data_IF_245070106687
#
_entry.id   IF_245070106687
#
_cell.length_a   1.000
_cell.length_b   1.000
_cell.length_c   1.000
_cell.angle_alpha   90.00
_cell.angle_beta   90.00
_cell.angle_gamma   90.00
#
_symmetry.space_group_name_H-M   'P 1'
#
loop_
_entity.id
_entity.type
_entity.pdbx_description
1 polymer ?
#
# COMPACT_ATOMS: atom_id res chain seq x y z
N UNK A 1 8.45 -15.10 10.36
CA UNK A 1 9.64 -15.16 8.77
C UNK A 1 8.86 -16.31 7.97
N UNK A 2 8.95 -17.72 9.02
CA UNK A 2 8.57 -19.07 7.86
C UNK A 2 7.13 -18.86 7.64
N UNK A 3 5.89 -18.43 8.82
CA UNK A 3 4.79 -18.54 7.30
C UNK A 3 4.26 -17.18 6.58
N UNK A 4 5.21 -16.52 6.74
CA UNK A 4 5.32 -15.03 5.27
C UNK A 4 5.43 -16.01 4.04
N UNK A 5 6.85 -16.78 4.30
CA UNK A 5 7.24 -17.58 3.20
C UNK A 5 6.41 -18.57 2.50
N UNK A 6 5.66 -19.03 3.26
CA UNK A 6 4.57 -20.02 3.52
C UNK A 6 3.40 -19.47 2.39
N UNK A 7 3.18 -18.12 2.73
CA UNK A 7 2.37 -17.41 2.30
C UNK A 7 2.40 -16.85 1.00
N UNK A 8 3.73 -16.68 0.60
CA UNK A 8 4.18 -16.34 -0.71
C UNK A 8 4.31 -17.65 -1.57
N UNK A 9 4.71 -19.14 -0.93
CA UNK A 9 5.05 -20.07 -1.71
C UNK A 9 4.12 -20.08 -2.16
N UNK A 10 2.84 -20.33 -1.54
CA UNK A 10 0.74 -20.59 -1.58
C UNK A 10 0.35 -19.74 -3.06
N UNK A 11 0.76 -18.72 -2.99
CA UNK A 11 0.51 -17.61 -3.73
C UNK A 11 1.41 -17.64 -4.83
N UNK A 12 2.68 -17.94 -5.22
CA UNK A 12 3.32 -18.38 -6.53
C UNK A 12 2.86 -19.68 -6.50
N UNK A 13 2.53 -20.87 -6.02
CA UNK A 13 2.07 -22.25 -6.41
C UNK A 13 0.54 -22.17 -6.88
N UNK A 14 0.05 -20.86 -6.60
CA UNK A 14 -1.38 -20.66 -7.05
C UNK A 14 -1.41 -20.31 -8.26
N UNK A 15 -0.44 -19.16 -8.48
CA UNK A 15 -0.14 -18.34 -9.71
C UNK A 15 0.26 -19.44 -10.84
N UNK A 16 1.29 -20.74 -10.62
CA UNK A 16 1.92 -21.19 -11.64
C UNK A 16 0.27 -22.48 -11.75
N UNK A 17 -0.47 -22.72 -11.12
CA UNK A 17 -1.80 -23.57 -11.61
C UNK A 17 -2.93 -22.56 -12.69
N UNK A 18 -2.23 -21.31 -13.10
CA UNK A 18 -3.20 -20.31 -13.83
C UNK A 18 -2.35 -20.74 -15.52
N UNK A 19 -2.74 -21.97 -15.73
CA UNK A 19 -2.04 -22.30 -17.04
C UNK A 19 -3.10 -21.52 -18.67
N UNK A 20 -3.19 -20.65 -18.09
CA UNK A 20 -4.03 -19.31 -19.37
C UNK A 20 -3.22 -18.42 -19.24
N UNK A 21 -1.95 -18.42 -20.31
CA UNK A 21 -1.44 -17.05 -20.28
C UNK A 21 -2.01 -15.87 -20.56
N UNK A 22 -3.17 -16.18 -21.25
CA UNK A 22 -4.21 -15.34 -22.42
C UNK A 22 -4.70 -14.12 -21.78
N UNK A 23 -4.78 -14.45 -20.47
CA UNK A 23 -5.71 -13.82 -19.10
C UNK A 23 -4.46 -13.38 -18.13
N UNK A 24 -3.66 -13.39 -17.88
CA UNK A 24 -2.65 -12.56 -17.82
C UNK A 24 -2.25 -11.35 -18.08
N UNK A 25 -1.91 -10.29 -17.40
CA UNK A 25 -1.41 -8.95 -17.80
C UNK A 25 -0.75 -8.82 -16.99
N UNK A 26 0.71 -7.93 -16.84
CA UNK A 26 1.56 -7.43 -16.11
C UNK A 26 1.62 -5.98 -15.96
N UNK A 27 1.96 -5.32 -15.42
CA UNK A 27 2.02 -3.87 -15.38
C UNK A 27 2.96 -3.07 -13.93
N UNK A 28 3.32 -1.68 -14.50
CA UNK A 28 4.09 -1.06 -13.47
C UNK A 28 2.84 -0.11 -13.08
N UNK A 29 2.85 -0.03 -11.73
CA UNK A 29 2.04 1.23 -10.92
C UNK A 29 3.17 2.20 -10.05
N UNK A 30 2.42 4.01 -10.45
CA UNK A 30 3.04 4.72 -9.42
C UNK A 30 1.84 5.30 -9.04
N UNK A 31 1.90 6.22 -7.97
CA UNK A 31 0.44 6.61 -7.21
C UNK A 31 1.31 7.71 -5.93
N UNK A 32 0.51 8.69 -5.54
CA UNK A 32 0.66 9.11 -4.08
C UNK A 32 -0.59 8.38 -3.35
N UNK A 33 0.07 8.59 -2.22
CA UNK A 33 -0.73 8.60 -0.92
C UNK A 33 -1.34 9.51 0.43
N UNK A 34 -1.78 9.84 1.05
CA UNK A 34 -2.56 10.04 2.02
C UNK A 34 -2.66 9.14 3.48
N UNK A 35 -1.43 8.90 4.24
CA UNK A 35 -1.21 7.93 5.10
C UNK A 35 -1.69 8.72 6.65
N UNK A 36 -2.27 8.26 7.11
CA UNK A 36 -2.97 8.47 8.35
C UNK A 36 -2.65 7.19 9.55
N UNK A 37 -2.01 7.06 11.03
CA UNK A 37 -2.60 6.68 12.19
C UNK A 37 -4.34 6.94 12.30
N UNK A 38 -4.57 5.45 13.02
CA UNK A 38 -6.27 5.26 13.53
C UNK A 38 -6.44 5.99 14.89
N UNK A 39 -5.34 6.54 15.66
CA UNK A 39 -5.66 7.58 16.71
C UNK A 39 -5.47 8.65 16.22
N UNK A 40 -6.50 9.42 17.43
CA UNK A 40 -6.34 10.78 17.79
C UNK A 40 -4.96 11.45 18.16
N UNK A 41 -4.78 12.80 17.08
CA UNK A 41 -3.30 13.62 17.72
C UNK A 41 -2.46 13.06 16.21
N UNK A 42 -2.78 12.71 15.87
CA UNK A 42 -2.04 12.25 14.47
C UNK A 42 -2.23 12.88 13.15
N UNK A 43 -1.28 13.85 12.27
CA UNK A 43 -2.20 14.32 11.27
C UNK A 43 -1.45 13.36 9.55
N UNK A 44 -2.66 13.15 8.57
CA UNK A 44 -2.33 12.67 7.42
C UNK A 44 -0.81 13.56 7.07
N UNK A 45 -0.17 12.14 6.62
CA UNK A 45 1.29 12.24 5.54
C UNK A 45 1.32 11.85 4.33
N UNK A 46 1.21 12.80 3.49
CA UNK A 46 1.59 12.28 1.32
C UNK A 46 2.80 11.87 2.02
N UNK A 47 2.84 10.46 1.06
CA UNK A 47 3.45 9.85 0.80
C UNK A 47 3.91 9.13 -1.14
N UNK A 48 4.26 8.16 -1.30
CA UNK A 48 4.05 7.81 -2.52
C UNK A 48 4.29 5.81 -2.71
N UNK A 49 3.91 5.68 -3.83
CA UNK A 49 3.95 4.27 -3.94
C UNK A 49 4.21 3.52 -5.21
N UNK A 50 4.99 2.65 -5.62
CA UNK A 50 5.45 2.32 -6.55
C UNK A 50 5.72 0.84 -6.82
N UNK A 51 5.50 0.09 -7.96
CA UNK A 51 5.80 -0.77 -7.87
C UNK A 51 4.96 -1.74 -8.86
N UNK A 52 5.49 -2.91 -9.25
CA UNK A 52 4.77 -4.39 -9.91
C UNK A 52 3.17 -4.69 -9.94
N UNK A 53 2.51 -4.87 -11.10
CA UNK A 53 1.36 -5.14 -10.92
C UNK A 53 0.78 -6.78 -11.45
N UNK A 54 -0.18 -7.60 -11.47
CA UNK A 54 -0.53 -8.20 -12.36
C UNK A 54 -1.81 -8.33 -12.01
N UNK A 55 -2.17 -8.52 -13.21
CA UNK A 55 -4.30 -8.96 -13.28
C UNK A 55 -4.07 -10.35 -13.91
N UNK A 56 -5.41 -10.90 -13.60
CA UNK A 56 -5.45 -12.32 -13.82
C UNK A 56 -7.12 -12.22 -14.15
N UNK A 57 -7.32 -12.45 -15.34
CA UNK A 57 -9.16 -12.53 -15.86
C UNK A 57 -9.26 -14.22 -15.12
N UNK A 58 -10.79 -14.02 -14.79
CA UNK A 58 -11.15 -15.09 -14.46
C UNK A 58 -12.54 -15.42 -15.34
N UNK A 59 -12.43 -15.56 -16.38
CA UNK A 59 -13.98 -15.64 -16.83
C UNK A 59 -14.40 -16.67 -17.05
N UNK A 60 -13.92 -18.40 -16.37
CA UNK A 60 -14.42 -19.21 -15.99
C UNK A 60 -15.40 -18.79 -14.47
N UNK A 61 -15.19 -17.44 -13.70
CA UNK A 61 -16.27 -17.48 -12.89
C UNK A 61 -17.24 -16.20 -13.75
N UNK A 62 -16.57 -15.47 -14.00
CA UNK A 62 -17.80 -14.46 -15.19
C UNK A 62 -16.59 -13.50 -15.89
N UNK A 63 -17.34 -13.07 -16.86
CA UNK A 63 -16.76 -12.15 -17.62
C UNK A 63 -16.46 -11.00 -16.97
N UNK A 64 -15.52 -10.26 -17.03
CA UNK A 64 -15.17 -9.13 -16.33
C UNK A 64 -14.66 -9.42 -14.65
N UNK A 65 -14.98 -10.88 -13.99
CA UNK A 65 -14.00 -10.67 -13.14
C UNK A 65 -12.43 -10.88 -13.20
N UNK A 66 -11.75 -10.42 -12.22
CA UNK A 66 -10.69 -10.34 -12.45
C UNK A 66 -9.69 -10.64 -10.44
N UNK A 67 -8.82 -11.33 -10.63
CA UNK A 67 -7.74 -11.13 -9.80
C UNK A 67 -6.25 -10.07 -10.09
N UNK A 68 -6.82 -8.97 -8.81
CA UNK A 68 -5.40 -7.69 -9.35
C UNK A 68 -4.57 -7.92 -7.81
N UNK A 69 -3.22 -8.47 -7.90
CA UNK A 69 -2.06 -8.80 -7.31
C UNK A 69 -0.98 -8.01 -7.61
N UNK A 70 -0.11 -7.15 -6.35
CA UNK A 70 1.12 -6.84 -6.81
C UNK A 70 1.87 -6.66 -5.60
N UNK A 71 3.10 -6.11 -6.12
CA UNK A 71 4.25 -5.52 -5.30
C UNK A 71 4.82 -4.20 -4.77
N UNK A 72 4.21 -3.82 -4.08
CA UNK A 72 4.40 -2.27 -4.09
C UNK A 72 5.60 -1.80 -2.86
N UNK A 73 6.42 -0.83 -3.14
CA UNK A 73 7.28 0.20 -2.42
C UNK A 73 5.77 1.13 -1.93
N UNK A 74 5.70 1.48 -0.66
CA UNK A 74 4.66 2.26 -0.20
C UNK A 74 5.55 2.97 0.56
N UNK A 75 5.52 4.26 0.99
CA UNK A 75 5.67 5.28 2.30
C UNK A 75 4.51 5.47 2.76
N UNK A 76 4.52 4.66 4.01
CA UNK A 76 3.14 5.28 4.61
C UNK A 76 3.95 5.79 6.02
N UNK A 77 2.83 6.70 6.05
CA UNK A 77 3.46 7.53 7.78
C UNK A 77 1.95 8.35 8.36
N UNK A 78 3.05 8.88 9.60
CA UNK A 78 2.17 9.91 10.21
C UNK A 78 3.10 11.35 10.59
N UNK A 79 2.36 12.38 10.92
CA UNK A 79 2.85 13.67 11.37
C UNK A 79 2.32 13.98 12.71
N UNK A 80 3.16 14.11 13.88
CA UNK A 80 2.07 14.69 15.06
C UNK A 80 2.86 16.03 15.13
N UNK A 81 2.11 17.08 15.17
CA UNK A 81 2.23 17.95 14.74
C UNK A 81 1.75 18.91 16.49
N UNK A 82 3.17 19.81 16.69
CA UNK A 82 3.19 20.18 18.42
C UNK A 82 2.94 21.28 17.84
N UNK A 83 2.61 22.34 17.13
CA UNK A 83 2.08 23.81 16.60
C UNK A 83 4.00 24.42 16.05
N UNK A 84 4.18 25.53 16.47
CA UNK A 84 5.07 25.77 16.59
C UNK A 84 6.72 25.51 16.66
N UNK A 85 6.46 25.10 17.70
CA UNK A 85 7.66 24.39 18.66
C UNK A 85 8.04 22.89 18.33
N UNK A 86 7.63 21.99 17.70
CA UNK A 86 7.99 20.80 17.53
C UNK A 86 7.14 19.88 16.26
N UNK A 87 7.49 19.87 15.36
CA UNK A 87 6.88 18.14 14.68
C UNK A 87 7.64 16.86 14.66
N UNK A 88 7.23 16.10 14.51
CA UNK A 88 7.48 14.59 14.54
C UNK A 88 6.92 13.75 13.00
N UNK A 89 8.18 13.79 12.25
CA UNK A 89 7.53 12.30 11.39
C UNK A 89 8.11 11.73 11.07
N UNK A 90 6.99 10.37 10.75
CA UNK A 90 7.20 9.12 10.93
C UNK A 90 6.99 9.14 8.89
N UNK A 91 8.76 8.41 8.50
CA UNK A 91 9.06 7.75 7.43
C UNK A 91 8.91 6.43 7.30
N UNK A 92 8.04 5.63 7.92
CA UNK A 92 8.13 3.97 7.01
C UNK A 92 7.99 3.87 5.59
N UNK A 93 8.92 2.94 5.29
CA UNK A 93 8.56 2.33 3.74
C UNK A 93 8.26 0.93 3.86
N UNK A 94 7.24 -0.12 3.71
CA UNK A 94 6.46 -0.95 3.85
C UNK A 94 6.49 -1.82 1.77
N UNK A 95 6.85 -2.99 2.12
CA UNK A 95 6.96 -3.57 0.69
C UNK A 95 5.37 -4.27 0.92
N UNK A 96 4.14 -3.55 0.47
CA UNK A 96 2.97 -4.28 0.26
C UNK A 96 2.39 -5.29 -0.79
N UNK A 97 2.01 -6.43 -0.43
CA UNK A 97 1.57 -7.30 -1.27
C UNK A 97 -0.26 -7.51 -1.49
N UNK A 98 -0.83 -6.43 -1.99
CA UNK A 98 -2.32 -6.67 -2.23
C UNK A 98 -2.95 -7.88 -2.78
N UNK A 99 -3.64 -8.31 -2.30
CA UNK A 99 -4.34 -9.55 -3.43
C UNK A 99 -6.06 -9.45 -3.23
N UNK A 100 -6.38 -8.50 -4.58
CA UNK A 100 -7.56 -8.02 -4.59
C UNK A 100 -8.49 -9.00 -5.92
N UNK A 101 -9.72 -9.15 -5.28
CA UNK A 101 -11.18 -9.79 -6.63
C UNK A 101 -11.39 -8.52 -6.95
N UNK A 102 -11.61 -8.56 -8.02
CA UNK A 102 -12.53 -7.08 -9.14
C UNK A 102 -13.85 -7.49 -10.00
N UNK A 103 -14.53 -6.27 -10.37
CA UNK A 103 -14.88 -6.58 -11.70
C UNK A 103 -14.38 -5.82 -12.33
N UNK A 104 -14.85 -5.65 -13.96
CA UNK A 104 -14.15 -4.61 -14.39
C UNK A 104 -15.66 -4.75 -15.94
N UNK A 105 -16.09 -3.29 -15.69
CA UNK A 105 -17.02 -3.61 -16.87
C UNK A 105 -16.80 -2.43 -17.85
N UNK A 106 -16.84 -3.04 -18.94
CA UNK A 106 -16.78 -2.57 -20.31
C UNK A 106 -17.92 -2.09 -20.65
N UNK A 107 -17.52 -0.28 -21.26
CA UNK A 107 -18.45 0.48 -21.39
C UNK A 107 -18.10 0.62 -22.49
N UNK A 108 -17.02 0.27 -23.55
CA UNK A 108 -17.04 0.58 -24.94
C UNK A 108 -15.72 -0.32 -25.13
N UNK A 109 -15.09 -0.60 -26.62
CA UNK A 109 -13.55 -1.00 -26.59
C UNK A 109 -12.28 -0.61 -25.89
N UNK A 110 -12.55 0.75 -25.65
CA UNK A 110 -11.80 1.67 -25.52
C UNK A 110 -11.68 2.19 -23.61
N UNK A 111 -12.74 1.81 -23.07
CA UNK A 111 -12.92 2.27 -21.93
C UNK A 111 -13.78 1.27 -21.07
N UNK A 112 -13.24 1.43 -19.94
CA UNK A 112 -13.79 0.67 -18.57
C UNK A 112 -13.69 1.09 -17.39
N UNK A 113 -14.35 0.85 -16.45
CA UNK A 113 -14.97 0.87 -14.99
C UNK A 113 -14.08 -0.37 -14.35
N UNK A 114 -13.89 0.04 -13.22
CA UNK A 114 -13.36 -1.17 -12.53
C UNK A 114 -13.10 -0.62 -11.29
N UNK A 115 -13.57 -1.66 -10.37
CA UNK A 115 -13.55 -1.71 -8.73
C UNK A 115 -12.93 -3.54 -7.92
N UNK A 116 -12.01 -3.45 -7.14
CA UNK A 116 -11.79 -4.51 -6.65
C UNK A 116 -11.61 -4.04 -4.89
N UNK A 117 -11.22 -5.49 -4.31
CA UNK A 117 -11.85 -5.29 -2.99
C UNK A 117 -10.44 -6.88 -2.61
N UNK A 118 -10.05 -6.42 -1.55
CA UNK A 118 -9.21 -7.64 -1.02
C UNK A 118 -8.28 -7.25 -0.12
N UNK A 119 -7.46 -8.79 0.83
CA UNK A 119 -6.50 -8.49 1.76
C UNK A 119 -5.53 -7.82 1.27
N UNK A 120 -4.58 -6.82 2.17
CA UNK A 120 -3.18 -6.75 2.16
C UNK A 120 -2.13 -7.02 2.90
N UNK A 121 -1.16 -7.38 2.72
CA UNK A 121 -0.06 -8.13 3.48
C UNK A 121 0.98 -6.65 3.32
N UNK A 122 1.87 -6.39 4.45
CA UNK A 122 3.10 -5.16 4.02
C UNK A 122 3.83 -5.68 5.30
N UNK A 123 5.39 -5.47 5.00
CA UNK A 123 6.42 -5.58 5.77
C UNK A 123 7.34 -4.55 5.60
N UNK A 124 7.71 -4.01 7.14
CA UNK A 124 8.51 -2.35 7.22
C UNK A 124 10.04 -3.11 6.89
N UNK A 125 10.26 -2.11 5.96
CA UNK A 125 11.95 -2.86 5.23
C UNK A 125 12.53 -1.89 5.83
N UNK A 126 12.51 -0.46 6.12
CA UNK A 126 13.33 0.76 6.67
C UNK A 126 12.34 1.91 6.89
N UNK A 127 12.77 2.92 8.13
CA UNK A 127 12.11 3.64 7.87
C UNK A 127 13.33 4.84 9.11
N UNK A 128 12.89 6.39 9.01
CA UNK A 128 13.51 7.18 9.85
C UNK A 128 12.35 7.89 10.34
N UNK A 129 12.42 7.95 11.84
CA UNK A 129 11.76 9.46 12.26
C UNK A 129 12.81 10.32 12.18
N UNK A 130 11.90 11.87 11.63
CA UNK A 130 12.46 13.09 12.32
C UNK A 130 11.75 14.62 12.90
N UNK A 131 12.89 14.65 13.98
CA UNK A 131 11.70 16.02 14.63
C UNK A 131 12.64 17.51 13.87
N UNK A 132 11.35 17.74 13.62
CA UNK A 132 11.72 19.22 13.37
C UNK A 132 10.83 20.34 14.43
N UNK A 133 11.73 21.59 14.36
CA UNK A 133 11.21 22.73 15.35
C UNK A 133 12.52 23.61 15.99
N UNK A 134 11.68 24.42 15.66
CA UNK A 134 12.79 25.83 15.87
C UNK A 134 13.72 25.68 17.27
N UNK A 135 12.94 25.40 18.42
CA UNK A 135 13.72 25.00 19.61
C UNK A 135 14.71 23.59 19.04
N UNK A 136 14.96 22.95 18.68
CA UNK A 136 15.36 21.71 18.03
C UNK A 136 17.09 22.13 16.91
N UNK A 137 16.79 23.02 16.44
CA UNK A 137 17.79 24.34 15.45
C UNK A 137 18.78 24.76 16.95
N UNK A 138 18.76 25.01 17.85
CA UNK A 138 19.52 25.30 18.84
C UNK A 138 20.36 24.38 19.16
N UNK A 139 19.51 23.34 19.42
CA UNK A 139 20.51 22.11 20.03
C UNK A 139 21.63 21.62 18.88
N UNK A 140 22.25 20.86 18.35
CA UNK A 140 23.05 20.39 17.56
C UNK A 140 22.68 18.75 18.03
N UNK A 141 21.63 18.19 17.83
CA UNK A 141 20.92 16.78 17.82
C UNK A 141 22.03 16.44 16.52
N UNK A 142 23.26 15.52 17.21
CA UNK A 142 23.87 14.56 16.24
C UNK A 142 22.73 13.86 15.26
N UNK A 143 23.06 13.83 14.14
CA UNK A 143 21.92 12.92 12.90
C UNK A 143 21.66 11.54 13.26
N UNK A 144 20.85 11.63 14.46
CA UNK A 144 20.47 10.28 15.02
C UNK A 144 18.68 10.24 14.62
N UNK A 145 19.03 10.14 13.12
CA UNK A 145 17.67 9.42 12.23
C UNK A 145 17.12 8.03 13.52
N UNK A 146 16.45 8.13 14.27
CA UNK A 146 16.55 7.09 15.06
C UNK A 146 15.74 5.77 13.64
N UNK A 147 16.10 4.44 13.57
CA UNK A 147 15.00 3.46 12.96
C UNK A 147 13.78 3.39 13.46
N UNK A 148 12.58 3.78 12.76
CA UNK A 148 11.17 3.65 12.92
C UNK A 148 11.01 1.88 13.45
N UNK A 149 11.53 1.37 13.48
CA UNK A 149 11.52 -0.12 13.31
C UNK A 149 12.40 -0.87 14.23
N UNK A 150 12.84 0.13 15.48
CA UNK A 150 13.41 -0.41 16.45
C UNK A 150 12.50 -1.53 17.42
N UNK A 151 13.56 -1.96 18.59
CA UNK A 151 12.83 -2.70 19.35
C UNK A 151 11.72 -2.55 20.21
N UNK A 152 11.55 -1.21 20.33
CA UNK A 152 10.28 -0.90 21.32
C UNK A 152 9.65 0.27 20.29
N UNK A 153 9.61 0.47 18.88
CA UNK A 153 9.08 1.02 18.10
C UNK A 153 7.56 1.13 16.97
N UNK A 154 7.65 0.83 15.78
CA UNK A 154 6.99 0.48 15.02
C UNK A 154 7.08 -1.24 14.69
N UNK A 155 6.09 -1.69 14.74
CA UNK A 155 5.99 -3.54 14.52
C UNK A 155 5.98 -2.88 12.87
N UNK A 156 6.80 -3.72 12.40
CA UNK A 156 7.46 -4.14 10.91
C UNK A 156 5.92 -4.62 9.89
N UNK A 157 5.04 -5.65 10.59
CA UNK A 157 4.45 -6.73 10.20
C UNK A 157 2.93 -6.13 9.97
N UNK A 158 2.17 -5.10 8.32
CA UNK A 158 0.77 -4.87 8.37
C UNK A 158 0.09 -6.16 7.72
N UNK A 159 -0.93 -5.99 8.19
CA UNK A 159 -2.44 -6.33 7.22
C UNK A 159 -3.42 -5.31 7.49
N UNK A 160 -3.97 -5.77 6.47
CA UNK A 160 -5.68 -5.19 6.37
C UNK A 160 -6.54 -5.74 5.21
N UNK A 161 -7.43 -4.77 4.83
CA UNK A 161 -8.51 -4.76 3.87
C UNK A 161 -7.87 -3.61 2.81
N UNK A 162 -7.96 -3.77 1.50
CA UNK A 162 -8.15 -2.40 0.73
C UNK A 162 -9.24 -2.62 -0.65
N UNK A 163 -9.74 -1.16 -0.58
CA UNK A 163 -10.63 -0.75 -1.62
C UNK A 163 -10.21 -0.39 -3.01
N UNK A 164 -10.65 -0.41 -4.41
CA UNK A 164 -10.09 0.50 -4.85
C UNK A 164 -11.29 0.60 -5.95
N UNK A 165 -11.12 1.85 -6.73
CA UNK A 165 -12.18 2.07 -7.52
C UNK A 165 -11.45 2.68 -9.10
N UNK A 166 -11.71 2.59 -10.34
CA UNK A 166 -10.77 3.63 -11.08
C UNK A 166 -11.41 3.29 -12.58
N UNK A 167 -10.49 3.73 -13.07
CA UNK A 167 -11.39 3.53 -15.06
C UNK A 167 -10.09 2.91 -15.56
N UNK A 168 -9.91 2.75 -16.62
CA UNK A 168 -9.26 1.87 -17.73
C UNK A 168 -8.97 2.15 -19.48
N UNK A 169 -8.63 2.80 -19.97
CA UNK A 169 -8.28 3.24 -20.57
C UNK A 169 -7.50 2.01 -21.73
N UNK A 170 -7.66 2.03 -23.16
CA UNK A 170 -7.22 0.98 -24.25
C UNK A 170 -6.63 -0.16 -23.63
N UNK A 171 -6.82 -0.78 -22.99
CA UNK A 171 -7.21 -2.05 -21.92
C UNK A 171 -5.62 -1.73 -21.39
N UNK A 172 -4.96 -0.54 -21.23
CA UNK A 172 -3.46 -0.72 -20.82
C UNK A 172 -3.49 0.35 -19.95
N UNK A 173 -4.04 1.79 -19.69
CA UNK A 173 -3.86 2.58 -18.71
C UNK A 173 -4.83 2.40 -17.92
N UNK A 174 -4.89 3.00 -16.70
CA UNK A 174 -5.71 2.79 -15.43
C UNK A 174 -5.29 4.17 -14.25
N UNK A 175 -6.39 4.65 -14.39
CA UNK A 175 -6.58 5.71 -13.00
C UNK A 175 -7.45 5.18 -12.15
N UNK A 176 -6.77 5.24 -10.74
CA UNK A 176 -7.91 4.68 -9.74
C UNK A 176 -7.47 5.72 -8.21
N UNK A 177 -8.67 5.54 -7.60
CA UNK A 177 -8.27 5.77 -6.31
C UNK A 177 -8.64 4.30 -5.44
N UNK A 178 -7.92 4.29 -4.23
CA UNK A 178 -8.14 3.26 -3.01
C UNK A 178 -8.01 3.77 -1.73
N UNK A 179 -8.36 2.68 -0.85
CA UNK A 179 -8.14 2.87 0.72
C UNK A 179 -7.75 2.12 1.19
N UNK A 180 -7.16 1.78 1.65
CA UNK A 180 -6.80 0.41 2.84
C UNK A 180 -7.21 1.01 4.07
N UNK A 181 -7.69 -0.46 4.99
CA UNK A 181 -7.65 -0.11 6.50
C UNK A 181 -7.08 -1.25 6.83
N UNK A 182 -5.52 -0.64 7.69
CA UNK A 182 -5.10 -2.17 8.58
C UNK A 182 -5.84 -2.44 9.84
N UNK A 183 -5.83 -3.70 9.56
CA UNK A 183 -6.22 -4.68 10.87
C UNK A 183 -5.70 -4.11 12.15
N UNK A 184 -4.39 -4.67 12.05
CA UNK A 184 -3.04 -4.81 13.06
C UNK A 184 -2.67 -3.98 13.42
N UNK A 185 -2.08 -3.44 14.93
CA UNK A 185 -1.40 -2.38 15.63
C UNK A 185 -0.22 -2.52 14.75
N UNK A 186 0.02 -1.05 14.25
CA UNK A 186 1.46 -0.97 13.54
C UNK A 186 2.16 0.12 15.10
N UNK A 187 1.69 0.38 16.21
CA UNK A 187 2.69 0.29 17.17
C UNK A 187 2.41 -0.04 18.55
N UNK A 188 3.15 -1.03 18.88
CA UNK A 188 3.15 -2.12 20.08
C UNK A 188 2.16 -1.27 21.68
N UNK A 189 0.90 -1.76 21.87
CA UNK A 189 -0.06 -1.86 22.75
C UNK A 189 -0.74 -0.29 23.09
N UNK A 190 -0.81 0.39 21.40
CA UNK A 190 -1.71 1.52 21.63
C UNK A 190 -3.01 1.81 20.34
N UNK A 191 -3.27 0.25 20.49
CA UNK A 191 -4.06 0.10 18.96
C UNK A 191 -4.57 0.88 17.99
N UNK A 192 -3.16 1.18 17.37
CA UNK A 192 -2.66 2.40 16.45
C UNK A 192 -2.61 1.29 15.11
N UNK A 193 -3.70 1.73 14.03
CA UNK A 193 -3.43 0.76 12.95
C UNK A 193 -3.36 2.19 11.83
N UNK A 194 -3.18 1.42 10.79
CA UNK A 194 -2.64 2.36 9.16
C UNK A 194 -4.17 2.58 8.62
N UNK A 195 -4.09 3.64 8.32
CA UNK A 195 -5.16 4.18 7.19
C UNK A 195 -4.34 4.72 6.01
N UNK A 196 -4.96 4.68 5.09
CA UNK A 196 -4.35 4.50 3.84
C UNK A 196 -4.89 5.41 2.36
N UNK A 197 -5.19 6.41 1.66
CA UNK A 197 -6.06 7.27 0.74
C UNK A 197 -4.80 6.84 -0.50
N UNK A 198 -4.86 6.58 -1.13
CA UNK A 198 -4.47 6.23 -2.73
C UNK A 198 -5.04 6.83 -4.06
N UNK A 199 -3.92 7.52 -4.80
CA UNK A 199 -4.63 7.70 -6.20
C UNK A 199 -3.43 7.11 -7.39
N UNK A 200 -3.55 5.99 -8.10
CA UNK A 200 -2.06 5.57 -8.44
C UNK A 200 -3.07 5.38 -10.39
N UNK A 201 -1.91 5.41 -10.80
CA UNK A 201 -1.85 5.85 -12.37
C UNK A 201 -0.91 4.01 -12.36
N UNK A 202 -1.44 3.28 -13.56
CA UNK A 202 -0.81 2.10 -13.88
C UNK A 202 -1.13 2.13 -15.28
N UNK A 203 -0.02 1.09 -15.89
CA UNK A 203 0.24 1.09 -17.20
C UNK A 203 0.54 -0.62 -17.69
N UNK A 204 -0.28 -1.21 -18.37
CA UNK A 204 0.12 -2.38 -18.40
C UNK A 204 0.77 -2.83 -19.95
N UNK A 205 1.24 -3.70 -20.33
CA UNK A 205 2.44 -4.64 -20.98
C UNK A 205 2.20 -5.72 -21.57
#
# INVERSE_FOLDING_TARGET
>A
MKKVLLLMAMLTIGLASINDQDNLRWGATVGMNSSNFSITGFDSKIGFHAGVKAEVGLPQISEGVYLDMGALLTLKGAKIDGGSAASIKFNPYYLEIPVHIGYKYAVNENFAIFGNAGPYLAIGLFGKAKAEGDILDEYEFDDNSTNVFGDDAMKRFDFGLGLKAGVEFSQKYQISIGYDWGLVENIKDSGNKNRNLMISLSCFF
#
